data_IF_982926766588
#
_entry.id   IF_982926766588
#
_cell.length_a   1.000
_cell.length_b   1.000
_cell.length_c   1.000
_cell.angle_alpha   90.00
_cell.angle_beta   90.00
_cell.angle_gamma   90.00
#
_symmetry.space_group_name_H-M   'P 1'
#
loop_
_entity.id
_entity.type
_entity.pdbx_description
1 polymer ?
#
# COMPACT_ATOMS: atom_id res chain seq x y z
N UNK A 1 -8.16 33.28 -19.30
CA UNK A 1 -7.57 32.48 -17.86
C UNK A 1 -8.68 33.14 -16.63
N UNK A 2 -9.33 31.73 -17.12
CA UNK A 2 -10.66 31.92 -15.14
C UNK A 2 -9.33 31.61 -13.98
N UNK A 3 -9.35 32.58 -13.15
CA UNK A 3 -9.04 32.14 -11.87
C UNK A 3 -9.58 31.67 -11.23
N UNK A 4 -10.08 29.68 -11.14
CA UNK A 4 -10.87 29.23 -10.18
C UNK A 4 -10.16 29.90 -9.16
N UNK A 5 -11.02 30.42 -7.90
CA UNK A 5 -10.85 30.53 -6.57
C UNK A 5 -10.00 29.48 -5.84
N UNK A 6 -9.68 29.94 -4.54
CA UNK A 6 -8.87 28.31 -3.97
C UNK A 6 -10.03 27.41 -3.47
N UNK A 7 -9.43 26.44 -3.73
CA UNK A 7 -10.65 25.38 -4.12
C UNK A 7 -11.30 24.94 -2.35
N UNK A 8 -13.10 25.15 -2.84
CA UNK A 8 -14.18 25.04 -1.65
C UNK A 8 -13.67 24.24 -0.55
N UNK A 9 -13.33 24.65 0.28
CA UNK A 9 -13.36 24.04 1.94
C UNK A 9 -14.65 23.19 2.21
N UNK A 10 -15.22 22.20 1.75
CA UNK A 10 -15.86 21.07 2.15
C UNK A 10 -16.16 20.49 3.72
N UNK A 11 -16.74 21.08 4.15
CA UNK A 11 -17.31 20.06 5.42
C UNK A 11 -18.00 18.70 5.15
N UNK A 12 -17.13 17.50 4.89
CA UNK A 12 -17.42 16.62 4.66
C UNK A 12 -18.61 16.05 6.11
N UNK A 13 -18.12 16.79 6.90
CA UNK A 13 -19.06 15.89 8.17
C UNK A 13 -20.36 16.56 8.55
N UNK A 14 -20.58 18.22 7.60
CA UNK A 14 -21.95 18.69 7.18
C UNK A 14 -22.89 17.30 6.69
N UNK A 15 -22.55 16.88 5.49
CA UNK A 15 -23.44 16.40 4.95
C UNK A 15 -24.14 14.95 5.66
N UNK A 16 -25.41 14.41 5.75
CA UNK A 16 -26.15 13.20 6.80
C UNK A 16 -25.46 12.10 5.80
N UNK A 17 -25.64 12.20 4.59
CA UNK A 17 -24.96 11.05 4.05
C UNK A 17 -23.13 10.49 4.49
N UNK A 18 -22.32 11.53 4.28
CA UNK A 18 -20.76 11.44 4.67
C UNK A 18 -20.53 11.26 6.58
N UNK A 19 -21.72 11.96 7.57
CA UNK A 19 -21.93 11.13 8.61
C UNK A 19 -22.11 10.05 9.36
N UNK A 20 -22.36 8.77 8.31
CA UNK A 20 -22.90 7.20 7.99
C UNK A 20 -21.85 6.56 7.49
N UNK A 21 -20.69 6.80 6.91
CA UNK A 21 -19.93 6.52 6.28
C UNK A 21 -18.30 6.04 6.92
N UNK A 22 -17.75 5.12 7.46
CA UNK A 22 -16.64 4.84 7.48
C UNK A 22 -15.42 5.66 6.76
N UNK A 23 -15.68 5.50 5.47
CA UNK A 23 -14.66 6.21 4.60
C UNK A 23 -15.58 7.46 4.29
N UNK A 24 -14.52 8.70 3.96
CA UNK A 24 -14.84 10.01 3.35
C UNK A 24 -13.97 10.09 2.54
N UNK A 25 -14.20 11.37 1.31
CA UNK A 25 -13.51 11.54 -0.33
C UNK A 25 -12.30 11.96 0.91
N UNK A 26 -12.13 12.76 1.86
CA UNK A 26 -11.22 13.43 2.62
C UNK A 26 -10.32 12.35 2.90
N UNK A 27 -10.52 11.13 3.20
CA UNK A 27 -9.57 9.92 3.53
C UNK A 27 -9.01 9.33 2.75
N UNK A 28 -9.48 10.07 1.12
CA UNK A 28 -8.94 8.93 0.14
C UNK A 28 -6.93 9.96 0.06
N UNK A 29 -6.57 9.44 -1.03
CA UNK A 29 -5.67 9.97 -1.36
C UNK A 29 -5.53 9.85 -3.11
N UNK A 30 -5.85 10.55 -3.76
CA UNK A 30 -6.06 9.87 -5.30
C UNK A 30 -5.23 11.06 -6.14
N UNK A 31 -4.52 10.39 -7.16
CA UNK A 31 -3.64 10.64 -8.59
C UNK A 31 -3.68 10.33 -9.17
N UNK A 32 -3.86 11.36 -10.15
CA UNK A 32 -4.09 10.90 -11.69
C UNK A 32 -2.58 10.64 -12.63
N UNK A 33 -2.38 9.55 -13.10
CA UNK A 33 -0.81 9.47 -14.46
C UNK A 33 -1.51 9.98 -15.40
N UNK A 34 -0.97 11.02 -16.45
CA UNK A 34 -1.00 11.59 -17.31
C UNK A 34 0.04 11.95 -18.14
N UNK A 35 0.08 12.42 -19.28
CA UNK A 35 0.80 12.43 -20.28
C UNK A 35 1.00 14.55 -20.83
N UNK A 36 1.87 14.44 -19.88
CA UNK A 36 1.95 16.28 -20.27
C UNK A 36 2.72 17.03 -21.36
N UNK A 37 2.40 17.79 -21.80
CA UNK A 37 3.20 18.56 -23.34
C UNK A 37 3.70 19.85 -22.62
N UNK A 38 4.29 19.67 -21.61
CA UNK A 38 4.20 21.33 -20.83
C UNK A 38 5.64 21.98 -21.66
N UNK A 39 6.39 21.23 -22.22
CA UNK A 39 8.07 21.30 -22.39
C UNK A 39 7.45 21.00 -23.91
N UNK A 40 8.25 22.54 -24.67
CA UNK A 40 8.32 22.39 -25.98
C UNK A 40 9.41 21.84 -26.74
N UNK A 41 10.50 21.45 -25.79
CA UNK A 41 11.79 20.76 -26.21
C UNK A 41 11.83 19.83 -25.96
N UNK A 42 11.32 19.02 -25.03
CA UNK A 42 11.37 17.42 -24.24
C UNK A 42 10.10 16.93 -24.90
N UNK A 43 9.09 17.40 -25.30
CA UNK A 43 7.75 16.37 -25.83
C UNK A 43 7.04 16.20 -24.42
N UNK A 44 5.71 15.27 -24.85
CA UNK A 44 5.16 15.10 -23.58
C UNK A 44 5.54 14.12 -22.57
N UNK A 45 5.56 14.38 -21.30
CA UNK A 45 5.99 13.39 -19.88
C UNK A 45 5.30 12.93 -19.49
N UNK A 46 5.03 11.69 -18.94
CA UNK A 46 4.51 10.78 -17.87
C UNK A 46 4.57 11.80 -16.32
N UNK A 47 3.46 12.15 -15.89
CA UNK A 47 3.30 12.77 -14.77
C UNK A 47 1.98 12.34 -13.94
N UNK A 48 2.27 12.42 -12.23
CA UNK A 48 1.22 12.23 -11.24
C UNK A 48 0.99 13.31 -10.60
N UNK A 49 -0.45 13.78 -10.59
CA UNK A 49 -1.34 14.74 -10.15
C UNK A 49 -1.59 14.46 -9.13
N UNK A 50 -1.95 14.92 -8.09
CA UNK A 50 -3.00 14.82 -7.12
C UNK A 50 -4.35 15.47 -7.38
N UNK A 51 -5.77 14.89 -6.99
CA UNK A 51 -6.33 15.27 -7.07
C UNK A 51 -7.55 15.27 -5.75
N UNK A 52 -7.55 16.96 -5.75
CA UNK A 52 -7.77 17.39 -4.61
C UNK A 52 -9.79 16.68 -3.99
N UNK A 53 -9.98 16.04 -3.16
CA UNK A 53 -11.34 15.85 -3.03
C UNK A 53 -12.30 17.08 -2.75
N UNK A 54 -11.99 18.04 -2.46
CA UNK A 54 -13.39 19.19 -3.22
C UNK A 54 -13.32 18.89 -4.87
N UNK A 55 -12.58 18.48 -5.90
CA UNK A 55 -13.03 18.12 -6.82
C UNK A 55 -13.75 16.97 -7.46
N UNK A 56 -14.21 16.13 -6.38
CA UNK A 56 -15.12 14.98 -6.58
C UNK A 56 -16.52 15.67 -6.57
N UNK A 57 -16.69 16.45 -6.07
CA UNK A 57 -18.33 17.51 -5.68
C UNK A 57 -19.17 17.00 -7.03
N UNK A 58 -18.73 17.38 -8.10
CA UNK A 58 -19.95 16.97 -8.99
C UNK A 58 -19.73 15.88 -9.34
N UNK A 59 -19.33 15.04 -9.39
CA UNK A 59 -19.44 13.33 -10.22
C UNK A 59 -20.14 12.67 -8.77
N UNK A 60 -20.04 13.45 -7.30
CA UNK A 60 -20.43 12.86 -6.07
C UNK A 60 -22.20 13.29 -5.70
N UNK A 61 -22.66 13.92 -7.00
CA UNK A 61 -23.64 13.84 -7.62
C UNK A 61 -25.02 13.07 -7.74
N UNK A 62 -23.92 12.06 -8.30
CA UNK A 62 -24.10 10.38 -8.90
C UNK A 62 -23.80 9.74 -7.67
N UNK A 63 -23.21 10.38 -6.25
CA UNK A 63 -23.18 8.76 -5.81
C UNK A 63 -23.73 7.82 -5.49
N UNK A 64 -24.89 7.28 -6.10
CA UNK A 64 -26.25 6.50 -5.83
C UNK A 64 -26.15 5.72 -7.07
N UNK A 65 -25.96 6.59 -8.27
CA UNK A 65 -26.33 5.89 -9.51
C UNK A 65 -25.93 4.54 -9.33
N UNK A 66 -24.64 4.00 -9.34
CA UNK A 66 -24.08 2.54 -9.42
C UNK A 66 -25.33 1.98 -8.53
N UNK A 67 -25.93 2.37 -7.15
CA UNK A 67 -26.93 1.01 -6.81
C UNK A 67 -27.88 1.09 -7.01
N UNK A 68 -28.40 2.30 -8.11
CA UNK A 68 -29.73 2.26 -8.63
C UNK A 68 -29.54 1.40 -10.06
N UNK A 69 -28.64 1.31 -10.94
CA UNK A 69 -28.26 0.86 -11.96
C UNK A 69 -27.23 -0.23 -12.25
N UNK A 70 -27.38 -1.10 -11.36
CA UNK A 70 -26.66 -2.47 -11.55
C UNK A 70 -26.91 -3.50 -11.91
N UNK A 71 -27.10 -4.22 -12.66
CA UNK A 71 -27.42 -5.21 -13.83
C UNK A 71 -27.43 -5.84 -13.40
N UNK A 72 -27.90 -6.65 -12.21
CA UNK A 72 -28.38 -7.93 -11.00
C UNK A 72 -28.73 -8.90 -11.68
N UNK A 73 -29.95 -9.12 -12.65
CA UNK A 73 -30.28 -9.64 -13.54
C UNK A 73 -29.08 -10.48 -14.35
N UNK A 74 -28.32 -9.74 -14.84
CA UNK A 74 -27.25 -10.10 -15.81
C UNK A 74 -26.25 -10.59 -15.25
N UNK A 75 -25.64 -9.82 -13.86
CA UNK A 75 -24.83 -10.54 -12.93
C UNK A 75 -25.32 -12.32 -12.41
N UNK A 76 -26.26 -12.32 -11.81
CA UNK A 76 -26.49 -13.23 -11.27
C UNK A 76 -27.88 -13.53 -11.32
N UNK A 77 -28.03 -15.32 -11.73
CA UNK A 77 -29.55 -15.58 -11.44
C UNK A 77 -30.10 -15.24 -9.80
N UNK A 78 -29.45 -15.54 -8.84
CA UNK A 78 -29.70 -15.96 -7.25
C UNK A 78 -29.62 -14.43 -6.30
N UNK A 79 -31.21 -14.45 -6.23
CA UNK A 79 -31.66 -13.39 -5.90
C UNK A 79 -30.87 -13.51 -4.31
N UNK A 80 -30.44 -14.04 -3.38
CA UNK A 80 -30.07 -14.10 -2.48
C UNK A 80 -28.13 -13.14 -2.66
N UNK A 81 -27.55 -13.27 -3.12
CA UNK A 81 -26.60 -12.60 -4.30
C UNK A 81 -27.22 -11.71 -4.58
N UNK A 82 -28.16 -11.20 -4.93
CA UNK A 82 -28.74 -9.91 -5.71
C UNK A 82 -28.86 -8.76 -4.57
N UNK A 83 -29.50 -9.26 -3.80
CA UNK A 83 -29.71 -8.87 -2.33
C UNK A 83 -28.54 -8.26 -1.69
N UNK A 84 -27.52 -8.96 -1.75
CA UNK A 84 -26.11 -8.97 -1.14
C UNK A 84 -25.54 -7.98 -1.73
N UNK A 85 -25.39 -7.88 -3.16
CA UNK A 85 -24.73 -6.70 -4.20
C UNK A 85 -25.48 -6.00 -3.72
N UNK A 86 -27.02 -4.88 -4.04
CA UNK A 86 -27.88 -4.31 -3.73
C UNK A 86 -27.12 -3.55 -2.04
N UNK A 87 -27.20 -4.48 -1.34
CA UNK A 87 -26.33 -3.93 0.30
C UNK A 87 -24.69 -3.66 0.21
N UNK A 88 -23.94 -4.09 -0.66
CA UNK A 88 -22.68 -3.84 -1.09
C UNK A 88 -22.80 -2.69 -1.85
N UNK A 89 -23.32 -2.11 -3.17
CA UNK A 89 -23.63 -1.14 -4.12
C UNK A 89 -24.41 0.02 -3.21
N UNK A 90 -25.09 -0.16 -1.48
CA UNK A 90 -25.94 0.69 -1.15
C UNK A 90 -24.82 1.53 0.25
N UNK A 91 -23.65 0.76 0.12
CA UNK A 91 -22.39 1.16 1.25
C UNK A 91 -21.23 2.00 -0.15
N UNK A 92 -21.13 0.78 -0.76
CA UNK A 92 -19.38 1.47 -1.43
C UNK A 92 -19.84 1.53 -2.89
N UNK A 93 -21.04 1.57 -3.32
CA UNK A 93 -21.46 2.25 -4.50
C UNK A 93 -20.86 4.24 -5.17
N UNK A 94 -20.59 4.81 -4.53
CA UNK A 94 -20.42 5.97 -4.64
C UNK A 94 -18.63 6.42 -4.96
N UNK A 95 -18.30 5.18 -4.70
CA UNK A 95 -16.65 4.76 -4.96
C UNK A 95 -16.51 4.97 -6.61
N UNK A 96 -17.81 4.44 -7.62
CA UNK A 96 -17.96 4.83 -8.98
C UNK A 96 -17.57 5.96 -9.15
N UNK A 97 -17.86 6.99 -8.63
CA UNK A 97 -17.67 8.78 -8.84
C UNK A 97 -15.92 8.41 -9.08
N UNK A 98 -15.60 7.79 -8.37
CA UNK A 98 -13.89 7.87 -8.75
C UNK A 98 -13.22 7.47 -9.71
N UNK A 99 -13.92 6.37 -10.72
CA UNK A 99 -13.38 6.23 -11.71
C UNK A 99 -13.47 7.33 -12.39
N UNK A 100 -14.13 8.46 -12.34
CA UNK A 100 -13.66 9.85 -13.11
C UNK A 100 -13.95 10.19 -14.67
N UNK A 101 -15.08 9.45 -15.08
CA UNK A 101 -15.36 9.91 -16.49
C UNK A 101 -14.85 11.16 -16.80
N UNK A 102 -15.90 12.33 -15.95
CA UNK A 102 -15.91 13.52 -16.23
C UNK A 102 -14.49 14.30 -15.56
N UNK A 103 -13.75 14.01 -14.76
CA UNK A 103 -12.71 15.02 -14.00
C UNK A 103 -11.63 14.58 -15.06
N UNK A 104 -11.44 13.70 -16.25
CA UNK A 104 -10.54 13.33 -16.96
C UNK A 104 -10.83 14.28 -18.33
N UNK A 105 -12.34 14.14 -18.86
CA UNK A 105 -12.97 15.23 -19.91
C UNK A 105 -12.73 16.10 -20.19
N UNK A 106 -11.99 16.78 -19.21
CA UNK A 106 -11.44 18.45 -19.96
C UNK A 106 -10.79 18.51 -21.06
N UNK A 107 -11.72 19.50 -21.66
CA UNK A 107 -11.51 19.56 -23.34
C UNK A 107 -10.74 19.96 -24.33
N UNK A 108 -9.29 19.51 -23.12
CA UNK A 108 -8.09 19.81 -23.89
C UNK A 108 -7.15 18.18 -23.50
N UNK A 109 -7.97 17.43 -22.98
CA UNK A 109 -6.82 16.03 -22.75
C UNK A 109 -7.42 14.86 -23.51
N UNK A 110 -6.66 14.34 -24.76
CA UNK A 110 -7.03 13.02 -25.43
C UNK A 110 -7.26 11.91 -24.99
N UNK A 111 -7.90 10.67 -25.02
CA UNK A 111 -8.18 9.79 -24.72
C UNK A 111 -6.57 9.15 -24.49
N UNK A 112 -5.75 9.53 -25.11
CA UNK A 112 -4.35 8.91 -25.59
C UNK A 112 -3.58 9.28 -24.36
N UNK A 113 -3.34 10.67 -23.70
CA UNK A 113 -2.79 11.02 -22.69
C UNK A 113 -3.28 10.55 -20.99
N UNK A 114 -4.08 9.90 -20.82
CA UNK A 114 -4.47 9.47 -19.86
C UNK A 114 -4.36 7.60 -19.46
N UNK A 115 -3.70 7.59 -18.64
CA UNK A 115 -2.89 6.68 -18.23
C UNK A 115 -3.50 5.35 -17.21
N UNK A 116 -3.56 6.56 -15.98
CA UNK A 116 -4.08 5.70 -14.76
C UNK A 116 -4.57 6.31 -13.69
N UNK A 117 -5.53 5.89 -12.60
CA UNK A 117 -5.70 6.73 -11.84
C UNK A 117 -5.50 5.86 -10.60
N UNK A 118 -4.66 6.06 -9.51
CA UNK A 118 -4.29 5.64 -8.61
C UNK A 118 -4.71 6.36 -7.50
N UNK A 119 -5.53 5.09 -6.27
CA UNK A 119 -6.57 5.42 -5.00
C UNK A 119 -5.33 5.07 -4.02
N UNK A 120 -5.11 5.94 -2.81
CA UNK A 120 -4.74 5.09 -1.75
C UNK A 120 -5.62 5.18 -0.50
N UNK A 121 -5.69 4.48 0.00
CA UNK A 121 -6.37 3.62 1.61
C UNK A 121 -5.85 3.37 2.34
N UNK A 122 -6.33 3.78 3.81
CA UNK A 122 -5.57 3.55 5.07
C UNK A 122 -6.09 1.57 5.02
N UNK A 123 -5.00 0.58 4.72
CA UNK A 123 -5.75 -0.45 5.25
C UNK A 123 -6.61 -0.86 6.62
N UNK A 124 -6.94 0.05 7.64
CA UNK A 124 -7.74 -0.16 8.34
C UNK A 124 -9.34 -0.13 7.83
N UNK A 125 -9.33 0.18 6.59
CA UNK A 125 -10.58 0.06 6.18
C UNK A 125 -10.27 -1.31 5.24
N UNK A 126 -9.62 -2.34 5.92
CA UNK A 126 -10.01 -3.93 5.01
C UNK A 126 -11.50 -4.31 4.26
N UNK A 127 -12.20 -3.93 4.84
CA UNK A 127 -14.05 -4.40 4.41
C UNK A 127 -14.45 -3.22 2.59
N UNK A 128 -13.16 -2.31 2.78
CA UNK A 128 -13.83 -1.98 1.87
C UNK A 128 -12.46 -2.30 0.35
N UNK A 129 -11.80 -3.80 0.43
CA UNK A 129 -11.42 -4.19 -0.84
C UNK A 129 -12.45 -4.24 -1.59
N UNK A 130 -13.34 -5.10 -1.09
CA UNK A 130 -14.52 -5.33 -1.92
C UNK A 130 -15.20 -4.14 -2.58
N UNK A 131 -15.27 -3.03 -1.80
CA UNK A 131 -16.63 -2.09 -1.74
C UNK A 131 -15.27 -1.50 -3.20
N UNK A 132 -14.10 -1.16 -3.32
CA UNK A 132 -13.42 -0.94 -4.60
C UNK A 132 -13.27 -1.43 -5.79
N UNK A 133 -13.26 -2.76 -5.75
CA UNK A 133 -13.20 -3.31 -6.94
C UNK A 133 -14.96 -3.10 -7.54
N UNK A 134 -16.00 -3.15 -6.71
CA UNK A 134 -17.29 -3.41 -6.80
C UNK A 134 -17.63 -2.08 -7.44
N UNK A 135 -17.45 -0.82 -7.12
CA UNK A 135 -17.20 0.64 -7.52
C UNK A 135 -16.61 0.83 -8.33
N UNK A 136 -15.40 0.38 -8.68
CA UNK A 136 -14.24 0.82 -9.65
C UNK A 136 -14.34 -0.05 -10.86
N UNK A 137 -15.48 -1.11 -11.03
CA UNK A 137 -15.38 -1.96 -11.93
C UNK A 137 -16.16 -1.34 -13.03
N UNK A 138 -16.36 -1.78 -14.70
CA UNK A 138 -17.12 -1.28 -15.54
C UNK A 138 -18.39 -2.35 -15.19
N UNK A 139 -19.13 -2.68 -15.21
CA UNK A 139 -20.57 -3.00 -15.33
C UNK A 139 -21.25 -3.04 -16.49
N UNK A 140 -20.83 -2.26 -17.32
CA UNK A 140 -21.44 -1.79 -18.64
C UNK A 140 -21.02 -2.84 -19.62
N UNK A 141 -19.62 -3.95 -19.36
CA UNK A 141 -19.04 -4.28 -20.33
C UNK A 141 -19.18 -6.06 -20.08
N UNK A 142 -18.94 -6.41 -18.55
CA UNK A 142 -18.80 -7.67 -18.35
C UNK A 142 -19.25 -8.37 -16.87
N UNK A 143 -20.83 -7.84 -16.48
CA UNK A 143 -21.39 -7.86 -15.43
C UNK A 143 -20.90 -9.54 -14.39
N UNK A 144 -20.73 -10.41 -15.40
CA UNK A 144 -20.95 -11.43 -15.06
C UNK A 144 -19.41 -12.08 -14.48
N UNK A 145 -18.17 -11.15 -15.49
CA UNK A 145 -16.92 -11.12 -14.95
C UNK A 145 -16.25 -10.55 -13.42
N UNK A 146 -17.38 -9.36 -13.32
CA UNK A 146 -17.25 -8.43 -12.23
C UNK A 146 -17.79 -9.32 -11.06
N UNK A 147 -19.06 -10.09 -11.31
CA UNK A 147 -19.25 -11.03 -9.93
C UNK A 147 -18.06 -12.22 -9.56
N UNK A 148 -17.54 -12.52 -10.77
CA UNK A 148 -16.35 -13.81 -10.63
C UNK A 148 -15.45 -13.21 -10.08
N UNK A 149 -15.11 -12.09 -10.31
CA UNK A 149 -13.73 -11.60 -9.60
C UNK A 149 -14.46 -11.02 -8.00
N UNK A 150 -15.41 -10.67 -7.82
CA UNK A 150 -16.01 -10.36 -6.31
C UNK A 150 -15.60 -11.52 -5.85
N UNK A 151 -16.56 -12.80 -6.15
CA UNK A 151 -16.55 -14.35 -5.00
C UNK A 151 -15.28 -14.52 -5.40
N UNK A 152 -14.17 -14.26 -6.40
CA UNK A 152 -12.96 -14.90 -6.06
C UNK A 152 -12.07 -13.65 -5.10
N UNK A 153 -12.32 -12.43 -4.99
CA UNK A 153 -11.90 -11.67 -4.27
C UNK A 153 -12.12 -12.13 -2.35
N UNK A 154 -13.47 -12.24 -2.25
CA UNK A 154 -13.60 -12.51 -1.18
C UNK A 154 -13.00 -14.19 -0.71
N UNK A 155 -12.80 -14.74 -1.52
CA UNK A 155 -12.56 -15.93 -1.69
C UNK A 155 -10.95 -16.38 -1.01
N UNK A 156 -10.14 -15.20 -2.26
CA UNK A 156 -8.79 -14.81 -1.80
C UNK A 156 -8.41 -14.49 -0.63
N UNK A 157 -9.64 -13.43 0.30
CA UNK A 157 -9.63 -12.98 1.59
C UNK A 157 -9.70 -13.68 2.39
N UNK A 158 -10.39 -14.80 2.48
CA UNK A 158 -10.96 -15.80 3.83
C UNK A 158 -9.94 -16.90 3.89
N UNK A 159 -8.91 -17.02 2.29
CA UNK A 159 -7.86 -17.94 1.95
C UNK A 159 -6.65 -17.60 3.10
N UNK A 160 -6.69 -15.75 2.24
CA UNK A 160 -5.17 -15.86 2.77
C UNK A 160 -5.06 -14.89 4.39
N UNK A 161 -6.43 -14.65 4.64
CA UNK A 161 -6.25 -14.27 5.68
C UNK A 161 -5.67 -15.00 7.21
N UNK A 162 -4.94 -14.72 8.08
CA UNK A 162 -3.98 -15.57 8.61
C UNK A 162 -4.70 -15.02 10.28
N UNK A 163 -5.10 -15.71 11.23
CA UNK A 163 -5.34 -15.43 12.93
C UNK A 163 -4.15 -15.90 13.65
N UNK A 164 -3.09 -15.18 14.25
CA UNK A 164 -2.04 -15.78 15.09
C UNK A 164 -2.63 -14.90 16.54
N UNK A 165 -1.79 -15.38 17.44
CA UNK A 165 -2.05 -14.91 19.05
C UNK A 165 -1.67 -13.19 18.93
N UNK A 166 -1.69 -12.57 18.03
CA UNK A 166 -1.26 -11.25 17.54
C UNK A 166 -2.41 -10.58 16.86
N UNK A 167 -3.43 -11.15 16.54
CA UNK A 167 -4.30 -10.43 15.41
C UNK A 167 -4.34 -10.93 14.49
N UNK A 168 -5.13 -10.52 13.13
CA UNK A 168 -4.98 -10.84 11.44
C UNK A 168 -4.09 -9.61 10.79
N UNK A 169 -4.01 -10.97 10.17
CA UNK A 169 -3.02 -10.14 8.78
C UNK A 169 -3.46 -11.05 7.06
N UNK A 170 -2.89 -10.51 6.09
CA UNK A 170 -2.73 -11.53 5.14
C UNK A 170 -1.55 -12.25 4.98
N UNK A 171 -1.38 -13.15 4.69
CA UNK A 171 -0.11 -14.33 3.97
C UNK A 171 0.16 -13.51 2.54
N UNK A 172 1.22 -13.38 2.44
CA UNK A 172 1.94 -12.82 1.10
C UNK A 172 1.13 -13.82 -0.16
N UNK A 173 0.89 -13.08 -0.76
CA UNK A 173 0.05 -13.73 -2.17
C UNK A 173 -0.07 -12.46 -3.29
N UNK A 174 -0.38 -13.31 -4.25
CA UNK A 174 -0.91 -12.59 -5.60
C UNK A 174 -1.53 -13.71 -6.17
N UNK A 175 -3.25 -13.53 -6.56
CA UNK A 175 -3.90 -13.54 -7.11
C UNK A 175 -5.08 -12.86 -8.17
N UNK A 176 -4.58 -13.28 -9.64
CA UNK A 176 -6.05 -13.09 -10.64
C UNK A 176 -7.33 -13.60 -10.29
N UNK A 177 -8.23 -12.36 -10.20
CA UNK A 177 -9.80 -12.52 -9.17
C UNK A 177 -10.10 -12.77 -11.08
N UNK A 178 -9.72 -13.24 -11.90
CA UNK A 178 -11.06 -13.44 -13.64
C UNK A 178 -10.20 -14.47 -13.65
N UNK A 179 -10.58 -15.74 -14.22
CA UNK A 179 -9.53 -16.76 -15.16
C UNK A 179 -9.99 -16.55 -16.18
N UNK A 180 -9.21 -16.46 -16.80
CA UNK A 180 -9.02 -16.41 -18.39
C UNK A 180 -9.56 -17.34 -19.06
N UNK A 181 -10.80 -17.06 -20.07
CA UNK A 181 -11.13 -18.81 -20.04
C UNK A 181 -10.77 -17.76 -21.93
N UNK A 182 -9.77 -17.62 -22.39
CA UNK A 182 -9.45 -17.48 -24.08
C UNK A 182 -7.73 -16.41 -24.10
N UNK A 183 -7.51 -16.62 -25.21
CA UNK A 183 -6.11 -16.06 -25.65
C UNK A 183 -5.82 -14.90 -25.75
N UNK A 184 -6.91 -13.55 -24.96
CA UNK A 184 -6.89 -12.31 -25.58
C UNK A 184 -6.28 -11.79 -23.93
N UNK A 185 -4.65 -11.30 -24.18
CA UNK A 185 -4.28 -10.36 -23.81
C UNK A 185 -4.13 -10.71 -21.94
N UNK A 186 -3.26 -11.84 -21.59
CA UNK A 186 -2.62 -12.22 -20.29
C UNK A 186 -2.31 -10.44 -19.83
N UNK A 187 -2.76 -10.59 -18.47
CA UNK A 187 -2.49 -9.28 -17.30
C UNK A 187 -3.18 -8.12 -17.02
N UNK A 188 -4.71 -8.10 -17.96
CA UNK A 188 -4.96 -6.57 -18.14
C UNK A 188 -6.30 -6.94 -16.68
N UNK A 189 -6.33 -7.96 -16.59
CA UNK A 189 -7.52 -8.46 -15.77
C UNK A 189 -7.77 -8.07 -14.23
N UNK A 190 -8.38 -7.82 -12.99
CA UNK A 190 -8.55 -7.31 -11.77
C UNK A 190 -7.68 -8.97 -11.21
N UNK A 191 -6.73 -7.94 -10.27
CA UNK A 191 -5.76 -8.68 -9.50
C UNK A 191 -5.69 -8.03 -7.94
N UNK A 192 -5.51 -9.47 -7.35
CA UNK A 192 -4.84 -8.42 -5.79
C UNK A 192 -3.86 -9.26 -4.89
N UNK A 193 -3.05 -8.50 -4.93
CA UNK A 193 -1.38 -8.81 -4.02
C UNK A 193 -1.46 -8.29 -2.86
N UNK A 194 -1.22 -8.99 -1.80
CA UNK A 194 -0.50 -8.78 -0.52
C UNK A 194 1.10 -9.03 -0.23
N UNK A 195 2.00 -7.89 -0.04
CA UNK A 195 3.15 -8.19 0.42
C UNK A 195 3.85 -7.49 1.46
N UNK A 196 3.76 -8.22 2.47
CA UNK A 196 5.07 -7.24 3.63
C UNK A 196 6.32 -6.70 3.13
N UNK A 197 6.18 -5.75 3.71
CA UNK A 197 7.38 -4.64 3.51
C UNK A 197 7.72 -4.12 4.83
N UNK A 198 9.31 -3.61 4.65
CA UNK A 198 9.97 -3.06 5.89
C UNK A 198 9.91 -1.61 5.76
N UNK A 199 9.58 -0.81 6.45
CA UNK A 199 9.47 0.85 6.70
C UNK A 199 10.40 1.20 7.41
N UNK A 200 11.13 2.52 7.30
CA UNK A 200 12.02 3.24 8.33
C UNK A 200 10.45 4.05 9.18
N UNK A 201 10.28 4.36 10.91
CA UNK A 201 10.01 4.69 11.12
C UNK A 201 10.23 6.20 11.66
N UNK A 202 9.62 7.42 11.74
CA UNK A 202 10.28 9.12 11.80
C UNK A 202 9.59 8.43 13.75
N UNK A 203 10.09 9.88 14.52
CA UNK A 203 9.98 9.95 15.69
C UNK A 203 8.66 10.35 16.27
N UNK A 204 8.03 9.79 16.88
CA UNK A 204 6.21 10.10 17.25
C UNK A 204 5.95 8.46 17.84
N UNK A 205 4.78 8.35 18.44
CA UNK A 205 3.79 7.24 18.84
C UNK A 205 3.71 6.57 17.53
N UNK A 206 3.78 5.50 17.73
CA UNK A 206 3.17 4.19 16.41
C UNK A 206 1.60 4.96 16.38
N UNK A 207 1.27 3.98 15.58
CA UNK A 207 -0.21 4.37 14.92
C UNK A 207 -0.80 3.22 16.19
N UNK A 208 -2.01 3.38 16.51
CA UNK A 208 -3.09 2.21 16.91
C UNK A 208 -3.02 0.88 16.44
N UNK A 209 -2.28 -0.89 16.13
CA UNK A 209 -2.62 -1.66 15.16
C UNK A 209 -3.95 -1.73 14.62
N UNK A 210 -4.12 -1.89 13.48
CA UNK A 210 -5.73 -2.29 12.72
C UNK A 210 -6.27 -2.98 13.22
N UNK A 211 -6.00 -3.53 14.17
CA UNK A 211 -7.30 -4.67 14.96
C UNK A 211 -6.73 -4.44 16.45
N UNK A 212 -7.50 -3.69 17.20
CA UNK A 212 -7.29 -3.08 18.76
C UNK A 212 -8.01 -4.65 18.79
N UNK A 213 -8.06 -5.59 19.52
CA UNK A 213 -8.74 -6.30 19.87
C UNK A 213 -10.05 -5.52 20.67
N UNK A 214 -11.44 -6.29 20.40
CA UNK A 214 -12.44 -5.89 20.69
C UNK A 214 -12.62 -6.01 22.49
N UNK A 215 -13.21 -4.72 23.07
CA UNK A 215 -12.67 -4.90 24.87
C UNK A 215 -13.86 -6.11 25.25
N UNK A 216 -14.56 -6.60 24.18
CA UNK A 216 -15.27 -7.06 24.82
C UNK A 216 -14.82 -8.83 25.00
N UNK A 217 -13.80 -9.12 23.99
CA UNK A 217 -13.04 -10.22 23.84
C UNK A 217 -12.23 -9.99 24.57
N UNK A 218 -11.72 -9.20 25.51
CA UNK A 218 -11.35 -9.60 27.03
C UNK A 218 -9.95 -10.05 26.87
N UNK A 219 -9.10 -9.94 25.53
CA UNK A 219 -7.44 -10.06 25.61
C UNK A 219 -6.79 -8.96 26.24
N UNK A 220 -5.38 -9.20 26.85
CA UNK A 220 -4.91 -7.62 27.01
C UNK A 220 -3.30 -8.32 26.56
N UNK A 221 -2.94 -7.15 25.81
CA UNK A 221 -1.50 -7.40 25.32
C UNK A 221 -0.42 -8.40 26.72
N UNK A 222 0.07 -9.34 26.16
CA UNK A 222 1.03 -9.59 27.50
C UNK A 222 2.34 -8.80 27.22
N UNK A 223 2.68 -7.89 28.23
CA UNK A 223 3.88 -7.14 28.80
C UNK A 223 4.42 -7.73 29.20
N UNK A 224 5.42 -8.47 27.93
CA UNK A 224 6.84 -9.21 28.37
C UNK A 224 7.85 -8.58 27.47
N UNK A 225 9.21 -8.55 28.67
CA UNK A 225 10.53 -7.82 28.06
C UNK A 225 10.86 -8.21 26.64
N UNK A 226 10.20 -7.57 25.55
CA UNK A 226 10.71 -7.66 24.16
C UNK A 226 12.65 -7.61 23.77
N UNK A 227 13.07 -9.07 23.22
CA UNK A 227 14.25 -9.19 23.02
C UNK A 227 14.40 -8.19 22.20
N UNK A 228 15.80 -7.45 22.12
CA UNK A 228 16.46 -6.18 21.78
C UNK A 228 16.16 -5.93 20.24
N UNK A 229 16.64 -7.80 19.57
CA UNK A 229 16.17 -8.25 18.05
C UNK A 229 14.52 -8.37 17.89
N UNK A 230 13.87 -8.70 18.37
CA UNK A 230 12.15 -8.82 18.64
C UNK A 230 11.44 -7.60 18.29
N UNK A 231 12.51 -6.40 18.92
CA UNK A 231 11.44 -5.47 18.84
C UNK A 231 11.36 -4.67 17.86
N UNK A 232 12.28 -5.47 16.57
CA UNK A 232 12.29 -4.53 14.91
C UNK A 232 10.97 -5.66 14.16
N UNK A 233 10.62 -6.66 14.53
CA UNK A 233 9.77 -7.55 14.01
C UNK A 233 8.44 -7.91 14.64
N UNK A 234 8.11 -6.77 15.61
CA UNK A 234 6.92 -6.64 16.83
C UNK A 234 5.70 -6.33 15.96
N UNK A 235 5.55 -6.04 14.93
CA UNK A 235 4.37 -6.16 13.94
C UNK A 235 3.91 -7.04 13.28
N UNK A 236 4.70 -8.08 13.12
CA UNK A 236 3.88 -9.35 13.06
C UNK A 236 3.46 -10.03 14.14
N UNK A 237 4.04 -9.22 15.07
CA UNK A 237 3.46 -9.97 16.49
C UNK A 237 2.49 -8.90 16.91
N UNK A 238 1.45 -8.15 16.48
CA UNK A 238 0.09 -7.61 16.73
C UNK A 238 -0.25 -7.26 18.23
N UNK A 239 -0.01 -7.81 19.19
CA UNK A 239 -1.03 -7.82 20.66
C UNK A 239 0.34 -7.46 21.13
N UNK A 240 1.60 -6.69 21.01
CA UNK A 240 2.53 -6.48 22.13
C UNK A 240 2.44 -5.10 21.97
N UNK A 241 2.41 -4.05 23.05
CA UNK A 241 2.33 -2.98 22.82
C UNK A 241 3.48 -2.30 22.37
N UNK A 242 3.29 -1.35 21.55
CA UNK A 242 4.31 -0.45 20.45
C UNK A 242 5.04 0.34 21.26
N UNK A 243 4.96 0.71 22.22
CA UNK A 243 5.49 1.78 23.43
C UNK A 243 6.48 0.91 23.97
N UNK A 244 6.62 -0.35 23.96
CA UNK A 244 7.80 -0.76 24.52
C UNK A 244 8.91 -1.10 23.60
N UNK A 245 8.71 -0.52 22.33
CA UNK A 245 10.03 -0.71 21.02
C UNK A 245 10.92 0.17 21.87
N UNK A 246 12.06 -0.26 21.40
CA UNK A 246 13.91 0.55 21.65
C UNK A 246 13.34 1.72 20.91
N UNK A 247 13.47 2.60 21.57
CA UNK A 247 13.94 4.04 20.70
C UNK A 247 15.08 4.26 19.56
N UNK A 248 15.89 3.58 19.02
CA UNK A 248 17.05 3.53 18.63
C UNK A 248 17.15 2.12 18.33
N UNK A 249 15.94 1.60 17.39
CA UNK A 249 16.28 -0.19 16.47
C UNK A 249 17.36 -0.02 15.06
N UNK A 250 16.90 0.94 14.69
CA UNK A 250 17.88 0.61 12.96
C UNK A 250 19.48 0.87 12.96
N UNK A 251 19.94 1.71 14.13
CA UNK A 251 21.41 1.65 14.20
C UNK A 251 22.08 1.42 15.49
N UNK A 252 22.69 0.65 15.86
CA UNK A 252 23.26 0.78 17.22
C UNK A 252 24.10 1.69 17.47
N UNK A 253 25.21 1.49 16.88
CA UNK A 253 26.74 2.36 17.53
C UNK A 253 27.08 3.14 15.77
N UNK A 254 26.82 2.80 14.53
CA UNK A 254 27.45 3.09 13.46
C UNK A 254 26.39 3.56 12.80
N UNK A 255 26.22 5.37 13.04
CA UNK A 255 25.18 6.68 11.86
C UNK A 255 26.10 7.08 10.36
N UNK A 256 25.73 5.90 9.72
CA UNK A 256 26.71 6.29 8.47
C UNK A 256 26.36 7.24 8.02
N UNK A 257 25.38 8.69 8.06
CA UNK A 257 25.17 10.10 7.99
C UNK A 257 25.61 10.98 8.96
N UNK A 258 26.37 10.43 10.12
CA UNK A 258 27.43 11.95 10.79
C UNK A 258 28.52 11.81 10.14
N UNK A 259 29.30 10.50 9.62
CA UNK A 259 30.38 10.88 8.79
C UNK A 259 30.61 11.27 7.15
N UNK A 260 29.43 11.18 6.82
CA UNK A 260 29.11 11.24 5.36
C UNK A 260 27.71 12.13 4.85
N UNK A 261 28.42 13.35 4.52
CA UNK A 261 27.49 14.21 3.83
C UNK A 261 25.96 14.17 3.20
N UNK A 262 26.98 13.24 1.62
CA UNK A 262 26.26 13.04 1.22
C UNK A 262 25.18 11.94 0.88
N UNK A 263 25.35 11.27 1.90
CA UNK A 263 24.21 10.32 2.80
C UNK A 263 23.30 11.00 3.61
N UNK A 264 23.70 11.91 4.73
CA UNK A 264 23.21 12.78 5.31
C UNK A 264 21.73 13.84 4.52
N UNK A 265 22.60 13.85 3.59
CA UNK A 265 21.44 14.99 2.34
C UNK A 265 20.44 13.84 2.09
N UNK A 266 21.06 12.71 1.82
CA UNK A 266 19.85 11.79 1.20
C UNK A 266 18.71 11.63 1.58
N UNK A 267 19.12 10.91 3.37
CA UNK A 267 18.64 9.95 4.89
C UNK A 267 17.61 11.50 4.56
N UNK A 268 18.08 12.90 5.17
CA UNK A 268 16.81 13.82 5.00
C UNK A 268 15.77 14.59 4.19
N UNK A 269 16.21 14.13 2.92
CA UNK A 269 15.60 14.32 1.76
C UNK A 269 14.48 13.57 2.16
N UNK A 270 14.79 11.89 2.71
CA UNK A 270 13.91 11.54 2.13
C UNK A 270 12.27 11.17 3.55
N UNK A 271 13.27 11.40 4.68
CA UNK A 271 12.58 11.05 5.84
C UNK A 271 12.58 12.18 6.67
N UNK A 272 13.38 13.33 6.16
CA UNK A 272 13.19 14.84 7.24
C UNK A 272 14.02 14.28 8.49
N UNK A 273 13.94 13.72 8.68
CA UNK A 273 14.93 12.78 10.03
C UNK A 273 15.20 11.64 10.17
N UNK A 274 16.24 11.24 10.90
CA UNK A 274 16.84 10.56 10.65
C UNK A 274 15.68 9.04 11.40
N UNK A 275 16.01 7.79 10.68
CA UNK A 275 15.24 6.80 11.10
C UNK A 275 16.19 6.23 12.31
N UNK A 276 15.16 5.79 13.21
CA UNK A 276 14.95 5.73 14.65
C UNK A 276 14.63 4.42 14.83
N UNK A 277 13.39 4.19 14.09
CA UNK A 277 12.91 2.66 14.27
C UNK A 277 12.56 1.60 13.07
N UNK A 278 12.20 0.36 12.86
CA UNK A 278 11.94 0.08 11.72
C UNK A 278 10.75 -0.49 12.02
N UNK A 279 9.62 -0.26 10.97
CA UNK A 279 8.13 -1.26 11.17
C UNK A 279 8.09 -1.86 9.99
N UNK A 280 7.40 -3.04 10.15
CA UNK A 280 6.63 -4.26 9.15
C UNK A 280 6.06 -3.46 8.72
N UNK A 281 5.06 -3.39 7.58
CA UNK A 281 4.16 -3.23 7.38
C UNK A 281 3.13 -3.63 6.35
N UNK A 282 2.32 -3.76 6.15
CA UNK A 282 1.49 -4.98 4.60
C UNK A 282 1.15 -3.95 3.61
N UNK A 283 1.40 -3.95 1.84
CA UNK A 283 1.36 -3.24 0.84
C UNK A 283 0.31 -4.21 0.38
N UNK A 284 -1.02 -3.71 0.44
CA UNK A 284 -2.02 -4.37 -0.61
C UNK A 284 -2.13 -3.94 -1.47
N UNK A 285 -2.70 -3.89 -2.90
CA UNK A 285 -2.64 -3.66 -4.18
C UNK A 285 -3.63 -4.31 -4.89
N UNK A 286 -4.94 -3.93 -4.91
CA UNK A 286 -5.99 -4.31 -5.96
C UNK A 286 -5.73 -3.21 -7.36
N UNK A 287 -5.93 -4.22 -8.33
CA UNK A 287 -5.99 -3.72 -9.97
C UNK A 287 -7.12 -4.13 -9.83
N UNK A 288 -7.83 -2.92 -10.26
CA UNK A 288 -9.31 -3.59 -11.17
C UNK A 288 -9.40 -3.41 -12.32
N UNK A 289 -8.82 -2.51 -12.89
CA UNK A 289 -8.35 -2.66 -14.51
C UNK A 289 -6.95 -1.98 -15.45
N UNK A 290 -7.29 -1.82 -16.38
CA UNK A 290 -5.58 -1.29 -16.87
C UNK A 290 -5.61 0.31 -16.06
N UNK A 291 -6.75 0.96 -15.99
CA UNK A 291 -6.74 2.55 -15.61
C UNK A 291 -6.66 2.59 -14.32
N UNK A 292 -7.13 1.51 -13.35
CA UNK A 292 -7.38 1.78 -11.88
C UNK A 292 -6.76 1.04 -11.08
N UNK A 293 -6.26 1.56 -10.07
CA UNK A 293 -5.16 0.92 -9.14
C UNK A 293 -5.52 1.24 -7.73
N UNK A 294 -5.94 0.55 -7.01
CA UNK A 294 -6.27 1.14 -5.51
C UNK A 294 -4.90 0.26 -4.64
N UNK A 295 -4.21 1.06 -3.56
CA UNK A 295 -3.74 0.38 -2.74
C UNK A 295 -3.79 0.95 -1.11
N UNK A 296 -3.56 -0.36 -0.21
CA UNK A 296 -3.63 -0.33 1.13
C UNK A 296 -2.95 -0.42 1.84
N UNK A 297 -2.26 0.27 3.01
CA UNK A 297 -1.50 0.26 3.92
C UNK A 297 -1.68 0.85 5.23
N UNK A 298 -1.08 0.41 5.93
CA UNK A 298 -1.32 1.02 7.70
C UNK A 298 -0.80 2.25 8.16
N UNK A 299 0.43 2.46 7.36
CA UNK A 299 2.03 3.43 8.07
C UNK A 299 1.57 4.83 7.86
N UNK A 300 0.47 5.21 7.36
CA UNK A 300 0.27 6.99 6.32
C UNK A 300 -1.03 7.75 6.32
N UNK A 301 -1.83 7.46 7.48
CA UNK A 301 -2.72 8.32 7.84
C UNK A 301 -2.72 9.77 8.85
N UNK A 302 -1.08 9.60 9.37
CA UNK A 302 -1.07 10.34 10.08
C UNK A 302 0.76 11.21 9.93
N UNK A 303 1.15 10.68 9.29
CA UNK A 303 2.96 11.29 8.51
C UNK A 303 2.57 12.52 7.77
N UNK A 304 3.48 13.69 7.91
CA UNK A 304 3.59 14.21 6.77
C UNK A 304 3.62 14.37 5.34
N UNK A 305 3.04 14.93 4.65
CA UNK A 305 3.01 14.40 3.24
C UNK A 305 4.73 15.29 2.79
N UNK A 306 5.16 15.99 3.26
CA UNK A 306 6.53 16.82 3.24
C UNK A 306 6.92 17.01 4.74
N UNK A 307 8.15 15.84 4.72
CA UNK A 307 9.05 15.23 3.62
C UNK A 307 7.53 13.85 3.09
N UNK A 308 8.53 13.80 2.09
CA UNK A 308 7.85 12.50 1.63
C UNK A 308 8.08 11.06 2.77
N UNK A 309 7.24 11.29 3.69
CA UNK A 309 7.31 9.97 4.83
C UNK A 309 6.13 9.04 4.44
N UNK A 310 4.90 9.44 3.73
CA UNK A 310 4.00 8.76 3.63
C UNK A 310 4.18 8.04 2.13
N UNK A 311 3.92 6.63 1.70
CA UNK A 311 4.59 5.94 1.06
C UNK A 311 3.86 5.88 -0.40
N UNK A 312 2.92 6.94 -0.29
CA UNK A 312 2.17 7.56 -1.39
C UNK A 312 2.71 8.55 -2.04
N UNK A 313 3.42 9.49 -0.95
CA UNK A 313 4.72 10.37 -1.83
C UNK A 313 5.92 9.68 -2.51
N UNK A 314 5.98 9.02 -1.62
CA UNK A 314 7.04 8.00 -2.00
C UNK A 314 6.78 7.43 -3.46
N UNK A 315 6.12 7.09 -3.26
CA UNK A 315 5.72 6.00 -4.89
C UNK A 315 6.10 7.20 -5.71
N UNK A 316 5.10 8.61 -5.63
CA UNK A 316 5.35 9.62 -6.62
C UNK A 316 6.41 10.11 -6.86
N UNK A 317 6.99 10.39 -5.71
CA UNK A 317 8.60 11.41 -6.11
C UNK A 317 9.69 10.83 -6.34
N UNK A 318 9.95 9.21 -6.33
CA UNK A 318 10.53 8.47 -6.31
C UNK A 318 11.07 7.09 -7.02
N UNK A 319 10.01 6.32 -6.95
CA UNK A 319 9.91 5.04 -7.96
C UNK A 319 8.78 5.04 -9.31
N UNK A 320 8.32 6.07 -8.99
CA UNK A 320 7.44 6.77 -10.40
C UNK A 320 8.95 7.88 -11.08
N UNK A 321 9.63 8.43 -10.54
CA UNK A 321 10.81 8.64 -11.43
C UNK A 321 11.59 7.98 -12.74
N UNK A 322 11.53 6.75 -11.61
CA UNK A 322 12.66 6.11 -13.09
C UNK A 322 11.93 5.48 -13.70
N UNK A 323 10.53 4.94 -13.83
CA UNK A 323 9.43 4.74 -14.32
C UNK A 323 9.39 5.92 -15.51
N UNK A 324 8.98 7.02 -15.48
CA UNK A 324 8.73 7.91 -15.93
C UNK A 324 9.87 7.92 -17.12
N UNK A 325 11.14 7.90 -16.87
CA UNK A 325 12.36 8.20 -17.25
C UNK A 325 12.26 6.96 -18.48
N UNK A 326 12.80 5.97 -17.91
CA UNK A 326 12.55 4.84 -18.83
C UNK A 326 11.65 4.90 -19.54
N UNK A 327 10.13 4.96 -19.80
CA UNK A 327 9.04 5.30 -20.63
C UNK A 327 9.30 6.62 -21.53
N UNK A 328 10.28 7.10 -21.02
CA UNK A 328 10.48 8.28 -22.44
C UNK A 328 11.67 7.73 -23.37
N UNK A 329 12.59 6.64 -22.72
CA UNK A 329 13.87 6.58 -23.62
C UNK A 329 13.32 4.92 -24.14
N UNK A 330 11.63 4.21 -24.07
CA UNK A 330 11.55 2.90 -24.59
C UNK A 330 11.19 3.50 -26.42
N UNK A 331 11.64 2.84 -27.33
CA UNK A 331 10.94 3.51 -28.58
C UNK A 331 9.97 2.59 -28.86
N UNK A 332 9.80 1.90 -27.89
CA UNK A 332 8.11 1.02 -28.00
C UNK A 332 7.14 2.34 -27.71
N UNK A 333 6.13 2.49 -27.84
CA UNK A 333 5.17 3.00 -27.03
C UNK A 333 4.35 2.57 -26.06
N UNK A 334 5.04 1.90 -25.20
CA UNK A 334 4.88 1.37 -24.53
C UNK A 334 4.02 2.30 -24.06
N UNK A 335 2.29 1.27 -23.45
CA UNK A 335 1.24 1.77 -22.69
C UNK A 335 1.61 1.72 -20.95
N UNK A 336 1.06 3.39 -20.21
CA UNK A 336 1.26 3.25 -18.69
C UNK A 336 -0.09 2.50 -18.18
N UNK A 337 -0.01 1.43 -17.78
CA UNK A 337 -1.36 0.80 -16.96
C UNK A 337 -1.00 0.45 -15.71
N UNK A 338 -2.46 -0.16 -15.09
CA UNK A 338 -2.41 0.25 -13.48
C UNK A 338 -1.10 -1.36 -13.15
N UNK A 339 -1.28 -2.27 -13.78
CA UNK A 339 0.31 -2.99 -13.83
C UNK A 339 1.83 -2.32 -13.94
N UNK A 340 1.66 -1.29 -14.47
CA UNK A 340 3.08 -0.61 -14.82
C UNK A 340 3.07 0.19 -13.48
N UNK A 341 1.90 0.53 -13.17
CA UNK A 341 1.66 1.22 -11.54
C UNK A 341 1.89 0.73 -10.52
N UNK A 342 1.72 -0.81 -10.33
CA UNK A 342 1.43 -1.93 -9.77
C UNK A 342 3.63 -2.21 -8.84
N UNK A 343 4.15 -2.17 -10.35
CA UNK A 343 5.50 -2.68 -10.21
C UNK A 343 6.01 -1.07 -9.67
N UNK A 344 5.41 0.10 -9.96
CA UNK A 344 6.35 1.18 -9.21
C UNK A 344 5.64 1.29 -7.36
N UNK A 345 4.63 0.39 -7.52
CA UNK A 345 4.09 0.61 -5.80
C UNK A 345 5.05 0.06 -4.98
N UNK A 346 4.85 -1.78 -5.77
CA UNK A 346 5.99 -2.42 -4.97
C UNK A 346 7.47 -1.72 -4.96
N UNK A 347 7.96 -1.11 -6.46
CA UNK A 347 9.56 -0.82 -5.51
C UNK A 347 9.79 0.33 -4.89
N UNK A 348 8.58 0.68 -4.59
CA UNK A 348 8.47 1.71 -3.60
C UNK A 348 8.50 1.55 -2.14
N UNK A 349 7.66 0.33 -1.95
CA UNK A 349 8.03 -0.81 -0.48
C UNK A 349 8.84 -1.28 -0.54
N UNK A 350 9.64 -1.92 -1.69
CA UNK A 350 10.76 -2.68 -1.19
C UNK A 350 12.04 -2.17 -1.13
N UNK A 351 11.90 -1.28 -1.96
CA UNK A 351 13.14 -0.73 -2.66
C UNK A 351 13.85 0.31 -1.06
N UNK A 352 12.81 0.33 -0.56
CA UNK A 352 13.48 1.35 1.31
C UNK A 352 14.59 0.93 1.60
N UNK A 353 14.61 -0.41 1.95
CA UNK A 353 15.63 -1.45 2.37
C UNK A 353 16.42 -2.39 1.54
N UNK A 354 16.38 -1.91 0.32
CA UNK A 354 16.91 -3.00 -0.41
C UNK A 354 18.39 -2.36 -0.80
N UNK A 355 19.76 -3.14 -1.11
CA UNK A 355 20.70 -3.03 -1.50
C UNK A 355 21.07 -1.80 -2.50
N UNK A 356 20.30 -2.12 -3.63
CA UNK A 356 19.87 -1.24 -4.74
C UNK A 356 19.54 -0.03 -4.68
N UNK A 357 18.88 0.24 -3.60
CA UNK A 357 18.97 1.76 -3.26
C UNK A 357 19.54 2.54 -2.75
N UNK A 358 20.02 1.76 -1.69
CA UNK A 358 21.18 2.14 -0.73
C UNK A 358 22.34 1.42 -1.26
N UNK A 359 23.37 1.56 -2.07
CA UNK A 359 24.43 0.90 -2.53
C UNK A 359 25.40 1.04 -1.31
N UNK A 360 25.33 2.33 -0.67
CA UNK A 360 26.79 2.72 -0.36
C UNK A 360 26.08 2.59 1.39
N UNK A 361 24.96 2.07 1.83
CA UNK A 361 24.70 1.65 3.35
C UNK A 361 24.95 0.25 3.78
N UNK A 362 25.46 -0.01 4.67
CA UNK A 362 25.76 -1.22 5.35
C UNK A 362 23.78 -0.94 6.18
N UNK A 363 22.68 -1.88 5.65
CA UNK A 363 21.83 -2.42 5.94
C UNK A 363 21.34 -2.62 7.43
N UNK A 364 20.49 -1.26 7.91
CA UNK A 364 20.37 -1.69 9.71
C UNK A 364 20.50 -2.90 10.30
N UNK A 365 19.28 -3.73 9.37
CA UNK A 365 19.55 -5.44 10.59
C UNK A 365 20.83 -5.65 10.16
N UNK A 366 21.61 -5.54 9.03
CA UNK A 366 23.01 -6.09 9.13
C UNK A 366 23.85 -5.70 10.29
N UNK A 367 24.31 -4.21 10.70
CA UNK A 367 24.35 -3.72 11.77
C UNK A 367 24.06 -4.20 12.95
N UNK A 368 22.91 -4.58 13.03
CA UNK A 368 22.31 -4.45 14.41
C UNK A 368 22.56 -6.09 14.90
N UNK A 369 22.52 -6.97 14.08
CA UNK A 369 22.87 -8.48 13.95
C UNK A 369 24.26 -8.46 14.32
N UNK A 370 24.73 -7.99 13.44
CA UNK A 370 27.15 -8.12 13.61
C UNK A 370 27.10 -7.32 15.32
N UNK A 371 26.08 -6.14 15.59
CA UNK A 371 26.62 -5.86 16.80
C UNK A 371 26.19 -6.59 18.19
N UNK A 372 24.96 -7.42 18.01
CA UNK A 372 24.62 -8.35 18.89
C UNK A 372 25.39 -8.99 19.04
N UNK A 373 25.28 -10.00 17.84
CA UNK A 373 26.50 -11.51 18.10
C UNK A 373 27.46 -11.03 18.68
N UNK A 374 28.20 -9.69 18.35
CA UNK A 374 29.53 -9.64 18.98
C UNK A 374 29.36 -9.23 20.57
N UNK A 375 28.42 -8.69 20.52
CA UNK A 375 28.20 -9.23 22.19
C UNK A 375 27.71 -10.45 23.26
N UNK A 376 27.40 -11.18 21.81
CA UNK A 376 27.12 -12.48 22.75
C UNK A 376 28.40 -13.26 22.15
N UNK A 377 29.09 -13.13 21.06
CA UNK A 377 30.15 -13.95 21.17
C UNK A 377 31.48 -13.31 22.49
N UNK A 378 31.23 -11.74 22.89
CA UNK A 378 31.99 -11.82 24.10
C UNK A 378 31.82 -11.82 25.23
N UNK A 379 30.65 -12.81 25.49
CA UNK A 379 29.54 -12.97 26.61
C UNK A 379 30.32 -14.85 26.81
N UNK A 380 30.38 -15.14 25.35
CA UNK A 380 30.61 -16.75 25.38
C UNK A 380 31.71 -16.70 26.05
N UNK A 381 32.53 -16.04 25.33
CA UNK A 381 34.57 -15.85 25.57
C UNK A 381 34.71 -16.07 27.20
N UNK A 382 33.65 -15.52 27.48
CA UNK A 382 34.18 -15.07 29.66
C UNK A 382 32.96 -15.62 30.64
N UNK A 383 32.30 -16.27 30.13
CA UNK A 383 30.76 -16.75 31.19
C UNK A 383 29.89 -17.56 30.33
N UNK A 384 30.30 -18.86 29.49
CA UNK A 384 28.92 -19.28 29.16
C UNK A 384 28.42 -19.89 30.15
N UNK A 385 26.95 -19.60 29.37
CA UNK A 385 25.55 -20.13 30.17
C UNK A 385 24.57 -20.70 29.68
N UNK A 386 23.39 -21.04 30.15
CA UNK A 386 22.28 -21.46 29.66
C UNK A 386 21.27 -20.37 28.67
N UNK A 387 21.65 -19.51 30.14
CA UNK A 387 21.08 -17.54 29.28
C UNK A 387 21.51 -17.59 27.84
N UNK A 388 22.82 -17.79 27.87
CA UNK A 388 23.83 -17.22 26.73
C UNK A 388 23.03 -18.33 25.24
N UNK A 389 23.07 -19.22 25.61
CA UNK A 389 22.34 -20.52 24.59
C UNK A 389 21.21 -20.06 24.05
N UNK A 390 19.94 -19.58 25.13
CA UNK A 390 18.68 -19.57 24.72
C UNK A 390 18.74 -18.06 23.95
N UNK A 391 19.49 -17.26 24.41
CA UNK A 391 19.83 -15.54 23.70
C UNK A 391 20.00 -15.95 21.89
N UNK A 392 21.03 -17.26 21.77
CA UNK A 392 21.70 -17.09 20.59
C UNK A 392 20.44 -17.89 20.04
N UNK A 393 19.69 -18.84 20.28
CA UNK A 393 18.51 -19.28 19.60
C UNK A 393 17.26 -18.43 19.33
N UNK A 394 17.03 -17.27 20.07
CA UNK A 394 16.35 -16.19 20.02
C UNK A 394 16.67 -15.62 18.60
N UNK A 395 18.23 -15.34 18.60
CA UNK A 395 18.86 -14.74 17.49
C UNK A 395 18.37 -15.32 15.84
N UNK A 396 18.38 -16.90 16.26
CA UNK A 396 18.31 -17.38 15.24
C UNK A 396 16.83 -17.08 14.66
N UNK A 397 15.84 -17.59 15.52
CA UNK A 397 14.55 -17.57 15.35
C UNK A 397 14.12 -15.91 14.86
N UNK A 398 14.26 -14.93 14.89
CA UNK A 398 14.12 -14.00 14.52
C UNK A 398 15.29 -13.44 13.01
N UNK A 399 16.09 -14.27 13.15
CA UNK A 399 16.58 -13.66 11.24
C UNK A 399 15.99 -14.99 10.47
N UNK A 400 15.20 -16.25 10.97
CA UNK A 400 15.06 -16.96 10.68
C UNK A 400 13.44 -16.22 9.73
N UNK A 401 12.76 -15.31 10.45
CA UNK A 401 11.66 -14.60 10.46
C UNK A 401 12.09 -13.66 9.06
N UNK A 402 13.18 -12.94 9.06
CA UNK A 402 13.84 -12.04 8.52
C UNK A 402 13.57 -12.46 6.90
N UNK A 403 14.19 -13.62 6.92
CA UNK A 403 14.82 -14.39 6.05
C UNK A 403 13.56 -14.71 4.83
N UNK A 404 12.42 -15.51 6.05
CA UNK A 404 11.56 -16.13 5.31
C UNK A 404 10.67 -14.59 4.81
N UNK A 405 10.53 -13.62 5.27
CA UNK A 405 9.79 -11.90 4.63
C UNK A 405 10.34 -11.67 3.55
N UNK A 406 11.65 -12.22 3.41
CA UNK A 406 12.42 -11.63 2.23
C UNK A 406 12.62 -12.38 1.35
N UNK A 407 12.65 -13.85 1.24
CA UNK A 407 12.47 -14.79 0.05
C UNK A 407 10.97 -14.80 -0.41
N UNK A 408 9.84 -14.83 0.48
CA UNK A 408 8.54 -14.23 0.57
C UNK A 408 8.01 -13.01 -0.86
N UNK A 409 8.71 -12.21 -0.48
CA UNK A 409 8.86 -11.07 -1.55
C UNK A 409 9.68 -11.11 -2.98
N UNK A 410 10.59 -11.73 -2.65
CA UNK A 410 11.35 -11.99 -3.92
C UNK A 410 10.44 -12.95 -4.91
N UNK A 411 10.06 -14.73 -4.17
CA UNK A 411 9.08 -14.97 -4.83
C UNK A 411 7.91 -14.53 -5.51
N UNK A 412 7.49 -13.64 -4.53
CA UNK A 412 6.28 -13.02 -5.05
C UNK A 412 6.50 -11.93 -6.45
N UNK A 413 7.74 -11.47 -6.03
CA UNK A 413 8.65 -10.02 -7.50
C UNK A 413 8.41 -11.44 -8.69
N UNK A 414 9.18 -12.21 -8.41
CA UNK A 414 8.98 -13.03 -9.38
C UNK A 414 8.05 -13.86 -10.31
N UNK A 415 6.93 -13.74 -9.46
CA UNK A 415 5.72 -14.75 -9.65
C UNK A 415 4.86 -13.73 -10.36
N UNK A 416 5.23 -12.40 -10.07
CA UNK A 416 4.33 -11.08 -10.73
C UNK A 416 5.43 -10.85 -12.02
N UNK A 417 6.73 -11.50 -12.13
CA UNK A 417 7.52 -11.13 -13.50
C UNK A 417 6.93 -12.03 -14.57
N UNK A 418 6.86 -13.55 -13.90
CA UNK A 418 5.84 -14.67 -14.87
C UNK A 418 4.70 -14.07 -15.36
N UNK A 419 3.74 -13.57 -14.87
CA UNK A 419 2.38 -12.49 -15.24
C UNK A 419 2.34 -11.53 -15.86
N UNK A 420 3.25 -10.70 -16.30
CA UNK A 420 3.26 -9.43 -16.71
C UNK A 420 4.61 -9.42 -17.83
#
# INVERSE_FOLDING_TARGET
MDFKGPPAQVDWQADPYWRKRRLTPLQLQVHDVRLEGWRLDVGPMLEMKEVLPSTFLPDLERRDELSDTIPLENATPNRGEQNRLKAIAAEFGWMNCLRGNDVQNTLFDPPEMRKCRWIHISSKFSDYLVGCLLGLSDWGQNPEGVMAAIHQLEHCIHQNERFSKHGRYFSPFVQELVEEHGEEVRGEGPLLLSVPFLDWTVEGSPPPLRFQIDPREGYQSSKSSSHMLRSILQHFYRLEDTTDREPQQVFTKHKPWSTDRNLDLKVRRWYGHYPTRLDVDELWVLVVDARHVVTFSSNQSWKSRWPPLQLSARIMEVSFRGIRNSFLSSADNQDYTANTHLIAALSGALGMLHRSFWPDITLCLSDRYASYLGHLQYRLHRSPSTKLVMDLLQVQEELNIVIQIMDQQMDLVDHLQDML
#
